data_IF_466786659105
#
_entry.id   IF_466786659105
#
_cell.length_a   1.000
_cell.length_b   1.000
_cell.length_c   1.000
_cell.angle_alpha   90.00
_cell.angle_beta   90.00
_cell.angle_gamma   90.00
#
_symmetry.space_group_name_H-M   'P 1'
#
loop_
_entity.id
_entity.type
_entity.pdbx_description
1 polymer ?
#
# COMPACT_ATOMS: atom_id res chain seq x y z
N UNK A 1 2.61 -5.67 18.23
CA UNK A 1 1.99 -5.07 17.37
C UNK A 1 2.07 -6.00 16.23
N UNK A 2 1.25 -5.88 15.20
CA UNK A 2 1.72 -7.13 13.96
C UNK A 2 2.63 -6.11 13.41
N UNK A 3 3.50 -6.50 13.06
CA UNK A 3 4.89 -5.48 12.18
C UNK A 3 4.37 -4.63 10.57
N UNK A 4 3.51 -5.35 10.24
CA UNK A 4 2.78 -4.89 8.70
C UNK A 4 1.60 -4.01 9.19
N UNK A 5 1.18 -3.64 10.22
CA UNK A 5 0.26 -2.88 10.65
C UNK A 5 0.28 -0.92 10.66
N UNK A 6 -0.10 -0.04 10.32
CA UNK A 6 -0.38 1.07 9.88
C UNK A 6 -0.33 1.35 11.49
N UNK A 7 0.37 2.02 12.30
CA UNK A 7 -0.27 2.83 13.34
C UNK A 7 -1.38 3.59 13.21
N UNK A 8 -1.83 4.01 12.39
CA UNK A 8 -2.84 5.08 11.68
C UNK A 8 -3.45 4.40 10.42
N UNK A 9 -4.25 4.20 10.30
CA UNK A 9 -4.95 3.47 8.71
C UNK A 9 -4.65 4.86 7.51
N UNK A 10 -4.22 4.53 6.59
CA UNK A 10 -4.37 5.19 5.43
C UNK A 10 -5.04 5.47 4.72
N UNK A 11 -5.63 6.86 4.56
CA UNK A 11 -7.46 6.83 4.05
C UNK A 11 -6.85 7.71 2.45
N UNK A 12 -7.76 7.10 1.69
CA UNK A 12 -7.87 7.20 0.11
C UNK A 12 -8.95 7.27 -0.41
N UNK A 13 -8.79 8.11 -1.21
CA UNK A 13 -10.10 8.36 -2.20
C UNK A 13 -9.90 7.64 -3.57
N UNK A 14 -10.48 7.02 -4.14
CA UNK A 14 -10.31 5.93 -5.75
C UNK A 14 -10.44 6.65 -6.71
N UNK A 15 -11.57 7.74 -6.48
CA UNK A 15 -11.63 9.11 -7.54
C UNK A 15 -12.84 9.84 -7.03
N UNK A 16 -12.70 11.05 -7.45
CA UNK A 16 -13.82 12.23 -6.85
C UNK A 16 -15.36 12.08 -6.75
N UNK A 17 -15.88 12.30 -5.32
CA UNK A 17 -17.29 11.64 -5.04
C UNK A 17 -17.34 10.67 -4.80
N UNK A 18 -16.46 9.51 -4.68
CA UNK A 18 -16.51 8.32 -3.87
C UNK A 18 -15.75 8.29 -2.52
N UNK A 19 -16.46 7.20 -1.89
CA UNK A 19 -16.24 7.52 -0.37
C UNK A 19 -14.87 7.32 0.37
N UNK A 20 -14.10 7.51 1.12
CA UNK A 20 -13.18 7.26 1.22
C UNK A 20 -12.77 5.77 1.84
N UNK A 21 -11.75 5.09 1.59
CA UNK A 21 -11.18 3.62 1.74
C UNK A 21 -10.08 4.43 3.15
N UNK A 22 -9.96 2.88 4.02
CA UNK A 22 -8.96 3.08 4.83
C UNK A 22 -8.30 1.56 4.94
N UNK A 23 -6.93 2.13 4.64
CA UNK A 23 -6.24 0.76 4.66
C UNK A 23 -5.28 0.78 5.95
N UNK A 24 -5.68 -0.57 6.17
CA UNK A 24 -4.60 -0.79 7.85
C UNK A 24 -3.27 -1.41 7.93
N UNK A 25 -2.97 -2.28 6.48
CA UNK A 25 -1.99 -3.07 7.07
C UNK A 25 -0.99 -2.58 5.21
N UNK A 26 0.13 -2.93 5.35
CA UNK A 26 1.10 -3.14 4.22
C UNK A 26 0.58 -4.14 3.29
N UNK A 27 0.35 -5.30 3.41
CA UNK A 27 -0.59 -6.11 2.69
C UNK A 27 -1.54 -5.59 2.32
N UNK A 28 -2.82 -4.92 2.54
CA UNK A 28 -3.68 -4.30 1.97
C UNK A 28 -3.44 -3.07 1.30
N UNK A 29 -2.57 -2.07 1.33
CA UNK A 29 -1.43 -1.47 0.35
C UNK A 29 -0.71 -2.13 -0.97
N UNK A 30 -0.19 -2.96 -0.74
CA UNK A 30 -0.12 -3.99 -1.95
C UNK A 30 -1.07 -4.63 -2.57
N UNK A 31 -2.11 -4.93 -2.33
CA UNK A 31 -3.03 -5.66 -3.30
C UNK A 31 -3.73 -4.19 -3.71
N UNK A 32 -4.26 -3.40 -2.82
CA UNK A 32 -4.43 -2.18 -3.67
C UNK A 32 -3.53 -1.36 -4.68
N UNK A 33 -2.59 -1.33 -4.65
CA UNK A 33 -1.19 -0.92 -5.47
C UNK A 33 -1.45 -1.40 -6.56
N UNK A 34 -1.47 -3.10 -6.51
CA UNK A 34 -1.76 -4.15 -7.62
C UNK A 34 -2.27 -3.74 -8.44
N UNK A 35 -3.65 -3.12 -7.67
CA UNK A 35 -5.12 -2.99 -8.85
C UNK A 35 -4.85 -1.78 -9.30
N UNK A 36 -3.73 -0.96 -9.21
CA UNK A 36 -3.64 0.83 -9.49
C UNK A 36 -3.55 0.84 -11.36
N UNK A 37 -4.32 1.47 -11.86
CA UNK A 37 -4.52 1.56 -13.42
C UNK A 37 -2.85 1.91 -14.10
N UNK A 38 -2.54 0.74 -14.70
CA UNK A 38 -1.20 1.06 -15.77
C UNK A 38 -0.87 2.53 -16.16
N UNK A 39 -1.21 3.28 -16.35
CA UNK A 39 -1.61 4.25 -17.13
C UNK A 39 -1.39 5.56 -16.15
N UNK A 40 -1.53 4.82 -14.47
CA UNK A 40 -1.52 6.06 -13.71
C UNK A 40 -0.22 6.01 -12.70
N UNK A 41 0.57 4.62 -13.07
CA UNK A 41 1.80 4.25 -12.55
C UNK A 41 3.24 5.09 -12.67
N UNK A 42 3.48 6.24 -11.98
CA UNK A 42 3.85 7.35 -12.14
C UNK A 42 4.82 7.36 -10.97
N UNK A 43 5.69 7.69 -10.76
CA UNK A 43 7.25 7.84 -9.79
C UNK A 43 6.49 7.81 -8.16
N UNK A 44 4.94 8.84 -7.85
CA UNK A 44 4.52 8.16 -7.37
C UNK A 44 4.10 6.88 -6.35
N UNK A 45 3.35 5.98 -7.60
CA UNK A 45 3.33 4.68 -7.57
C UNK A 45 3.81 3.88 -7.48
N UNK A 46 5.70 4.31 -7.94
CA UNK A 46 6.58 3.24 -7.92
C UNK A 46 6.93 3.15 -6.68
N UNK A 47 7.51 4.32 -6.22
CA UNK A 47 7.46 5.05 -4.64
C UNK A 47 6.99 4.08 -3.39
N UNK A 48 5.37 4.18 -3.72
CA UNK A 48 4.60 3.62 -2.71
C UNK A 48 4.52 1.97 -2.87
N UNK A 49 4.95 1.39 -4.09
CA UNK A 49 5.24 0.16 -3.86
C UNK A 49 6.29 -0.64 -3.24
N UNK A 50 7.06 0.33 -3.95
CA UNK A 50 8.65 -0.47 -3.73
C UNK A 50 8.39 -0.36 -1.76
N UNK A 51 8.52 1.15 -1.16
CA UNK A 51 8.37 1.09 0.28
C UNK A 51 7.23 -0.34 0.88
N UNK A 52 6.41 -0.58 0.45
CA UNK A 52 5.23 -1.47 0.81
C UNK A 52 6.24 -3.05 0.43
N UNK A 53 6.56 -3.44 -0.75
CA UNK A 53 7.20 -4.31 -1.07
C UNK A 53 8.53 -4.58 -0.22
N UNK A 54 9.54 -3.62 0.28
CA UNK A 54 10.93 -3.81 1.38
C UNK A 54 9.75 -4.04 2.24
N UNK A 55 9.28 -3.81 2.97
CA UNK A 55 8.64 -3.62 4.39
C UNK A 55 8.18 -5.34 4.54
N UNK A 56 7.69 -6.03 3.15
CA UNK A 56 7.23 -7.25 3.41
C UNK A 56 8.63 -8.16 3.18
N UNK A 57 9.36 -7.85 2.31
CA UNK A 57 10.18 -9.01 1.74
C UNK A 57 11.66 -8.61 3.42
N UNK A 58 11.79 -7.57 4.26
CA UNK A 58 12.25 -7.47 5.52
C UNK A 58 12.24 -8.18 6.75
N UNK A 59 10.67 -8.75 6.43
CA UNK A 59 9.87 -9.83 7.40
C UNK A 59 9.67 -11.33 7.31
N UNK A 60 10.46 -11.09 6.13
CA UNK A 60 10.81 -12.96 5.15
C UNK A 60 12.38 -12.92 5.94
N UNK A 61 12.27 -13.42 7.36
CA UNK A 61 14.05 -13.68 7.87
C UNK A 61 14.24 -14.68 7.01
N UNK A 62 15.03 -14.24 6.13
CA UNK A 62 16.31 -15.01 4.99
C UNK A 62 17.03 -15.81 5.81
N UNK A 63 16.43 -17.54 6.36
CA UNK A 63 17.20 -18.52 6.99
C UNK A 63 18.56 -18.77 6.19
#
# INVERSE_FOLDING_TARGET
MDRLQFEVPVRITTAPGLPVEEIYSVEQALDFLQGWPVRRQGPVYQAAFNACFGATVDLVETE
#
